data_IF_537859984413
#
_entry.id   IF_537859984413
#
_cell.length_a   1.000
_cell.length_b   1.000
_cell.length_c   1.000
_cell.angle_alpha   90.00
_cell.angle_beta   90.00
_cell.angle_gamma   90.00
#
_symmetry.space_group_name_H-M   'P 1'
#
loop_
_entity.id
_entity.type
_entity.pdbx_description
1 polymer ?
#
# COMPACT_ATOMS: atom_id res chain seq x y z
N UNK A 1 -42.53 -12.28 50.00
CA UNK A 1 -42.78 -12.08 48.55
C UNK A 1 -41.03 -12.84 48.04
N UNK A 2 -41.02 -13.68 47.95
CA UNK A 2 -40.13 -14.68 47.63
C UNK A 2 -38.73 -14.53 46.26
N UNK A 3 -37.65 -14.01 46.32
CA UNK A 3 -36.64 -14.03 45.89
C UNK A 3 -36.26 -15.44 45.30
N UNK A 4 -36.33 -15.50 43.38
CA UNK A 4 -35.56 -16.98 42.77
C UNK A 4 -34.21 -16.62 42.40
N UNK A 5 -34.13 -17.99 43.44
CA UNK A 5 -32.46 -17.86 43.30
C UNK A 5 -31.60 -18.30 41.62
N UNK A 6 -30.62 -17.84 41.57
CA UNK A 6 -29.64 -18.10 41.14
C UNK A 6 -28.67 -19.01 40.90
N UNK A 7 -28.82 -20.06 40.38
CA UNK A 7 -27.65 -21.11 39.95
C UNK A 7 -27.15 -21.79 39.16
N UNK A 8 -26.16 -21.34 38.55
CA UNK A 8 -25.09 -21.99 37.66
C UNK A 8 -25.34 -23.05 37.16
N UNK A 9 -25.30 -22.26 35.82
CA UNK A 9 -25.05 -23.71 34.93
C UNK A 9 -23.87 -24.07 34.58
N UNK A 10 -22.80 -25.40 35.10
CA UNK A 10 -21.89 -25.79 34.80
C UNK A 10 -21.75 -26.25 33.53
N UNK A 11 -20.88 -26.44 32.99
CA UNK A 11 -20.39 -26.67 31.89
C UNK A 11 -19.93 -28.10 31.78
N UNK A 12 -21.39 -29.12 31.29
CA UNK A 12 -20.53 -30.27 30.61
C UNK A 12 -20.00 -30.72 29.31
N UNK A 13 -18.77 -30.60 29.10
CA UNK A 13 -18.36 -30.74 27.70
C UNK A 13 -18.61 -32.19 27.55
N UNK A 14 -19.28 -33.14 26.62
CA UNK A 14 -19.39 -34.71 26.23
C UNK A 14 -20.29 -33.93 25.03
N UNK A 15 -20.02 -33.82 23.18
CA UNK A 15 -20.52 -34.00 22.55
C UNK A 15 -20.76 -35.51 22.32
N UNK A 16 -21.87 -36.36 22.63
CA UNK A 16 -22.67 -37.05 22.33
C UNK A 16 -23.06 -36.66 20.54
N UNK A 17 -22.53 -36.93 19.53
CA UNK A 17 -22.96 -37.49 18.61
C UNK A 17 -24.07 -38.25 18.40
N UNK A 18 -25.17 -37.05 18.29
CA UNK A 18 -26.82 -38.30 18.31
C UNK A 18 -26.36 -38.63 16.80
N UNK A 19 -26.84 -40.36 17.35
CA UNK A 19 -26.91 -41.02 15.76
C UNK A 19 -27.43 -40.74 14.63
N UNK A 20 -27.51 -40.68 13.59
CA UNK A 20 -28.20 -40.01 12.39
C UNK A 20 -29.64 -40.76 12.24
N UNK A 21 -29.78 -41.93 12.96
CA UNK A 21 -30.90 -42.93 13.33
C UNK A 21 -31.68 -41.73 14.01
N UNK A 22 -30.99 -41.67 14.88
CA UNK A 22 -32.45 -40.84 16.07
C UNK A 22 -32.23 -39.42 15.77
N UNK A 23 -32.16 -39.02 15.03
CA UNK A 23 -32.40 -37.60 14.23
C UNK A 23 -33.43 -37.56 13.29
N UNK A 24 -33.16 -38.69 12.88
CA UNK A 24 -34.13 -38.72 11.33
C UNK A 24 -35.55 -39.97 11.98
N UNK A 25 -35.52 -40.21 13.23
CA UNK A 25 -36.47 -40.63 14.21
C UNK A 25 -37.06 -39.65 14.95
N UNK A 26 -36.73 -38.47 15.36
CA UNK A 26 -37.30 -37.54 16.00
C UNK A 26 -37.63 -36.62 14.90
N UNK A 27 -36.91 -36.60 13.66
CA UNK A 27 -37.96 -35.77 12.26
C UNK A 27 -39.18 -36.64 11.85
N UNK A 28 -39.12 -38.28 12.17
CA UNK A 28 -40.48 -38.95 11.77
C UNK A 28 -41.13 -38.43 12.75
N UNK A 29 -41.28 -38.43 14.12
CA UNK A 29 -42.05 -38.35 14.99
C UNK A 29 -42.42 -36.76 14.73
N UNK A 30 -41.68 -35.60 14.26
CA UNK A 30 -42.36 -34.68 14.03
C UNK A 30 -43.56 -34.07 12.99
N UNK A 31 -43.30 -35.38 12.07
CA UNK A 31 -44.27 -35.15 11.06
C UNK A 31 -45.53 -35.89 11.05
N UNK A 32 -45.20 -37.26 12.08
CA UNK A 32 -46.76 -37.21 13.17
C UNK A 32 -47.44 -36.24 13.52
N UNK A 33 -46.79 -35.46 14.45
CA UNK A 33 -47.20 -34.46 15.27
C UNK A 33 -47.62 -33.53 14.57
N UNK A 34 -47.31 -32.89 13.26
CA UNK A 34 -47.82 -31.82 12.08
C UNK A 34 -48.44 -32.75 11.22
N UNK A 35 -48.79 -33.41 11.24
CA UNK A 35 -50.22 -34.29 10.45
C UNK A 35 -49.32 -35.10 8.99
N UNK A 36 -48.56 -34.65 9.03
CA UNK A 36 -47.92 -35.38 7.62
C UNK A 36 -47.09 -36.76 7.39
N UNK A 37 -48.70 -37.13 7.60
CA UNK A 37 -47.84 -38.91 7.34
C UNK A 37 -47.52 -39.79 6.91
N UNK A 38 -47.23 -38.91 5.23
CA UNK A 38 -46.85 -39.78 4.51
C UNK A 38 -44.95 -39.89 4.41
N UNK A 39 -45.02 -38.40 4.47
CA UNK A 39 -43.30 -38.13 4.65
C UNK A 39 -43.07 -38.95 6.07
N UNK A 40 -43.52 -39.10 6.98
CA UNK A 40 -43.47 -39.57 8.55
C UNK A 40 -42.98 -41.19 8.48
N UNK A 41 -43.88 -42.00 7.27
CA UNK A 41 -44.21 -42.94 7.00
C UNK A 41 -42.69 -43.74 5.67
N UNK A 42 -42.80 -42.48 5.26
CA UNK A 42 -41.82 -42.76 3.73
C UNK A 42 -39.93 -42.94 5.09
N UNK A 43 -39.94 -41.66 5.88
CA UNK A 43 -38.41 -41.31 6.93
C UNK A 43 -38.63 -43.08 7.42
N UNK A 44 -39.46 -43.55 8.02
CA UNK A 44 -39.81 -44.55 8.95
C UNK A 44 -39.68 -45.87 8.31
N UNK A 45 -39.90 -46.15 7.33
CA UNK A 45 -39.69 -47.76 6.15
C UNK A 45 -38.30 -47.00 6.27
N UNK A 46 -37.32 -46.16 5.92
CA UNK A 46 -36.03 -46.14 5.74
C UNK A 46 -35.09 -46.74 6.95
N UNK A 47 -35.79 -46.36 8.26
CA UNK A 47 -35.05 -46.46 9.32
C UNK A 47 -35.17 -47.39 9.62
N UNK A 48 -36.53 -48.37 9.57
CA UNK A 48 -37.02 -49.88 9.10
C UNK A 48 -35.91 -51.37 8.70
N UNK A 49 -35.38 -50.37 7.44
CA UNK A 49 -34.57 -51.17 6.28
C UNK A 49 -32.89 -51.21 7.05
N UNK A 50 -32.99 -50.26 8.42
CA UNK A 50 -31.37 -50.16 9.01
C UNK A 50 -31.52 -50.60 9.86
N UNK A 51 -32.55 -50.55 11.16
CA UNK A 51 -32.77 -50.89 12.06
C UNK A 51 -33.72 -52.07 12.33
N UNK A 52 -34.12 -52.75 11.92
CA UNK A 52 -35.57 -53.79 11.71
C UNK A 52 -35.54 -53.93 13.35
N UNK A 53 -35.06 -54.18 14.59
CA UNK A 53 -34.80 -54.59 15.34
C UNK A 53 -35.35 -53.53 16.59
N UNK A 54 -35.05 -52.52 16.07
CA UNK A 54 -35.34 -51.23 16.49
C UNK A 54 -37.05 -51.04 17.18
N UNK A 55 -37.49 -51.34 18.12
CA UNK A 55 -38.52 -51.55 19.05
C UNK A 55 -39.45 -49.65 18.86
N UNK A 56 -38.69 -48.99 19.49
CA UNK A 56 -39.15 -47.59 18.82
C UNK A 56 -40.03 -47.11 17.46
N UNK A 57 -39.11 -47.32 17.09
CA UNK A 57 -39.18 -47.27 15.32
C UNK A 57 -40.37 -47.90 14.54
N UNK A 58 -40.72 -49.18 15.14
CA UNK A 58 -42.02 -49.68 15.43
C UNK A 58 -43.05 -49.19 15.71
N UNK A 59 -43.25 -48.65 17.02
CA UNK A 59 -44.16 -47.89 17.15
C UNK A 59 -44.52 -46.47 16.58
N UNK A 60 -43.77 -45.80 16.42
CA UNK A 60 -43.96 -44.82 15.67
C UNK A 60 -44.61 -45.19 14.46
N UNK A 61 -44.29 -46.35 13.53
CA UNK A 61 -44.86 -46.65 12.08
C UNK A 61 -45.60 -46.61 12.65
N UNK A 62 -46.49 -47.64 13.76
CA UNK A 62 -47.24 -47.80 13.87
C UNK A 62 -48.75 -46.82 13.87
N UNK A 63 -48.03 -45.49 14.76
CA UNK A 63 -48.82 -44.38 14.84
C UNK A 63 -49.00 -43.95 13.83
N UNK A 64 -48.34 -43.99 12.24
CA UNK A 64 -48.38 -43.51 11.45
C UNK A 64 -50.16 -44.18 10.26
N UNK A 65 -51.09 -45.08 11.11
CA UNK A 65 -52.06 -45.47 10.46
C UNK A 65 -52.16 -46.39 9.76
N UNK A 66 -50.93 -47.59 9.61
CA UNK A 66 -51.14 -47.86 8.00
C UNK A 66 -52.10 -49.16 7.94
N UNK A 67 -52.92 -49.43 6.81
CA UNK A 67 -53.78 -50.95 6.74
C UNK A 67 -53.26 -51.66 7.06
N UNK A 68 -53.88 -52.38 7.20
CA UNK A 68 -53.69 -54.33 7.86
C UNK A 68 -52.89 -54.91 6.83
N UNK A 69 -53.15 -54.29 5.38
CA UNK A 69 -52.92 -54.84 4.09
C UNK A 69 -51.24 -54.36 3.92
N UNK A 70 -51.45 -52.64 4.34
CA UNK A 70 -50.16 -52.09 3.78
C UNK A 70 -49.01 -52.69 4.72
N UNK A 71 -49.25 -52.99 6.10
CA UNK A 71 -48.94 -53.37 7.19
C UNK A 71 -48.22 -54.63 7.18
N UNK A 72 -48.96 -55.77 6.92
CA UNK A 72 -48.36 -57.31 6.07
C UNK A 72 -47.45 -57.02 5.23
N UNK A 73 -47.65 -56.20 4.06
CA UNK A 73 -46.26 -56.07 2.87
C UNK A 73 -45.26 -55.46 3.44
N UNK A 74 -45.52 -54.77 4.22
CA UNK A 74 -43.88 -54.06 4.66
C UNK A 74 -43.34 -55.36 5.78
N UNK A 75 -44.39 -55.88 6.44
CA UNK A 75 -43.48 -56.92 7.04
C UNK A 75 -43.29 -57.94 6.53
N UNK A 76 -43.59 -58.55 5.67
CA UNK A 76 -43.42 -59.59 4.55
C UNK A 76 -41.86 -59.13 3.81
N UNK A 77 -41.83 -58.09 3.19
CA UNK A 77 -40.44 -57.59 2.76
C UNK A 77 -39.21 -57.56 3.41
N UNK A 78 -39.75 -56.72 4.62
CA UNK A 78 -38.39 -56.68 5.53
C UNK A 78 -38.08 -58.56 6.14
N UNK A 79 -38.88 -59.26 6.42
CA UNK A 79 -38.97 -61.00 6.45
C UNK A 79 -38.09 -61.49 5.43
N UNK A 80 -38.11 -61.24 4.47
CA UNK A 80 -37.72 -61.89 3.18
C UNK A 80 -35.50 -60.93 3.56
N UNK A 81 -36.34 -59.91 4.12
CA UNK A 81 -34.22 -59.55 4.16
C UNK A 81 -33.72 -59.99 5.15
N UNK A 82 -34.36 -59.52 6.46
CA UNK A 82 -33.45 -60.08 7.91
C UNK A 82 -34.52 -61.29 8.49
N UNK A 83 -33.68 -62.07 8.12
CA UNK A 83 -34.48 -63.56 8.21
C UNK A 83 -34.78 -64.12 9.86
N UNK A 84 -33.81 -63.59 10.44
CA UNK A 84 -33.43 -63.45 12.49
C UNK A 84 -33.40 -62.44 12.89
N UNK A 85 -34.49 -61.45 12.72
CA UNK A 85 -35.02 -60.84 13.19
C UNK A 85 -36.22 -61.27 14.43
N UNK A 86 -35.87 -60.72 15.43
CA UNK A 86 -36.79 -61.23 16.30
C UNK A 86 -38.25 -60.69 16.15
N UNK A 87 -38.22 -59.10 16.53
CA UNK A 87 -39.40 -58.28 16.45
C UNK A 87 -40.15 -58.48 14.95
N UNK A 88 -39.57 -59.20 14.04
CA UNK A 88 -40.79 -59.01 12.81
C UNK A 88 -40.96 -60.40 13.00
N UNK A 89 -40.31 -61.11 13.57
CA UNK A 89 -41.25 -62.54 13.47
C UNK A 89 -42.32 -62.61 14.72
N UNK A 90 -42.32 -61.86 15.92
CA UNK A 90 -43.20 -61.76 17.19
C UNK A 90 -44.61 -60.87 16.18
N UNK A 91 -44.00 -59.81 15.46
CA UNK A 91 -45.14 -59.17 15.06
C UNK A 91 -46.08 -59.81 13.80
N UNK A 92 -45.15 -60.94 13.21
CA UNK A 92 -45.93 -62.20 12.06
C UNK A 92 -46.81 -62.42 12.51
N UNK A 93 -46.38 -63.04 13.67
CA UNK A 93 -47.34 -64.32 14.35
C UNK A 93 -48.28 -63.38 15.25
N UNK A 94 -48.38 -62.02 15.73
CA UNK A 94 -49.88 -61.18 16.44
C UNK A 94 -50.40 -60.88 15.24
N UNK A 95 -50.24 -61.09 13.96
CA UNK A 95 -51.10 -60.58 12.68
C UNK A 95 -51.74 -62.20 12.48
N UNK A 96 -50.83 -63.33 12.08
CA UNK A 96 -51.79 -64.22 12.07
C UNK A 96 -52.77 -64.92 13.18
N UNK A 97 -52.59 -64.68 14.26
CA UNK A 97 -53.47 -64.75 14.99
C UNK A 97 -54.60 -63.41 15.33
N UNK A 98 -54.54 -62.47 14.96
CA UNK A 98 -56.00 -61.72 14.05
C UNK A 98 -56.73 -62.27 13.45
N UNK A 99 -56.06 -62.53 12.16
CA UNK A 99 -56.71 -62.96 11.03
C UNK A 99 -57.36 -64.36 11.36
N UNK A 100 -56.71 -65.53 12.22
CA UNK A 100 -57.91 -66.40 12.82
C UNK A 100 -58.83 -66.38 13.39
N UNK A 101 -58.49 -64.96 14.67
CA UNK A 101 -60.24 -64.34 15.18
C UNK A 101 -61.22 -63.50 14.22
N UNK A 102 -60.71 -63.32 13.04
CA UNK A 102 -61.54 -62.93 12.34
C UNK A 102 -62.20 -63.48 11.46
N UNK A 103 -61.20 -64.26 10.56
CA UNK A 103 -62.04 -65.68 10.25
C UNK A 103 -63.06 -66.47 11.04
N UNK A 104 -63.02 -66.59 12.28
CA UNK A 104 -64.20 -66.83 13.28
C UNK A 104 -65.49 -66.24 13.04
N UNK A 105 -64.92 -64.94 13.12
CA UNK A 105 -66.30 -64.25 13.02
C UNK A 105 -67.08 -63.83 12.05
N UNK A 106 -67.07 -64.09 10.78
CA UNK A 106 -67.24 -64.28 9.80
C UNK A 106 -68.16 -65.46 8.80
N UNK A 107 -68.27 -66.77 9.66
CA UNK A 107 -68.64 -67.86 9.60
C UNK A 107 -70.19 -68.26 10.38
N UNK A 108 -70.74 -66.76 10.57
CA UNK A 108 -72.03 -67.05 11.24
C UNK A 108 -73.16 -66.62 10.69
N UNK A 109 -73.14 -65.78 9.27
CA UNK A 109 -74.20 -65.30 8.29
C UNK A 109 -74.19 -65.24 7.12
N UNK A 110 -74.54 -66.79 6.25
CA UNK A 110 -75.38 -66.78 5.45
C UNK A 110 -76.38 -67.57 5.09
N UNK A 111 -77.53 -67.51 5.68
CA UNK A 111 -78.67 -67.60 5.37
C UNK A 111 -79.34 -67.14 4.42
N UNK A 112 -79.42 -67.90 3.27
CA UNK A 112 -80.36 -67.60 1.66
C UNK A 112 -81.80 -67.37 2.08
N UNK A 113 -82.15 -66.28 1.58
CA UNK A 113 -83.33 -65.49 1.80
C UNK A 113 -83.56 -65.41 0.56
N UNK A 114 -84.55 -66.40 0.15
CA UNK A 114 -85.33 -65.85 -1.41
C UNK A 114 -86.55 -65.39 -1.19
N UNK A 115 -86.69 -64.09 -1.57
CA UNK A 115 -87.98 -62.97 -2.00
C UNK A 115 -88.99 -63.50 -3.04
N UNK A 116 -90.39 -62.81 -2.78
CA UNK A 116 -91.07 -63.35 -4.12
C UNK A 116 -91.35 -62.54 -4.95
N UNK A 117 -91.52 -62.55 -5.92
CA UNK A 117 -91.81 -61.73 -7.43
C UNK A 117 -92.19 -60.49 -7.15
N UNK A 118 -92.91 -59.80 -6.57
CA UNK A 118 -93.47 -58.58 -6.69
C UNK A 118 -92.12 -57.10 -5.99
N UNK A 119 -91.67 -58.09 -4.79
CA UNK A 119 -90.19 -56.99 -4.72
C UNK A 119 -88.85 -56.94 -5.65
N UNK A 120 -89.19 -58.11 -6.53
CA UNK A 120 -88.19 -58.34 -7.86
C UNK A 120 -88.23 -57.21 -8.72
N UNK A 121 -89.26 -57.20 -9.24
CA UNK A 121 -89.62 -56.08 -9.92
C UNK A 121 -89.61 -54.34 -9.65
N UNK A 122 -89.71 -54.12 -8.50
CA UNK A 122 -89.11 -52.87 -7.63
C UNK A 122 -87.50 -52.53 -7.51
N UNK A 123 -86.87 -54.09 -7.03
CA UNK A 123 -85.52 -53.76 -6.98
C UNK A 123 -84.75 -54.20 -8.26
N UNK A 124 -85.36 -54.33 -9.32
CA UNK A 124 -85.28 -54.53 -10.76
C UNK A 124 -85.71 -52.58 -11.32
N UNK A 125 -86.96 -51.81 -10.85
CA UNK A 125 -86.67 -50.61 -11.62
C UNK A 125 -85.85 -49.73 -10.64
N UNK A 126 -85.42 -50.34 -9.15
CA UNK A 126 -84.10 -49.48 -8.71
C UNK A 126 -82.67 -49.63 -8.79
N UNK A 127 -82.50 -51.09 -9.68
CA UNK A 127 -81.36 -51.07 -10.25
C UNK A 127 -81.20 -50.43 -11.64
N UNK A 128 -81.94 -50.32 -12.30
CA UNK A 128 -81.98 -49.65 -13.62
C UNK A 128 -82.13 -48.48 -13.26
N UNK A 129 -82.86 -47.89 -12.12
CA UNK A 129 -82.25 -46.45 -11.52
C UNK A 129 -81.00 -46.20 -11.15
N UNK A 130 -80.68 -47.05 -10.32
CA UNK A 130 -79.02 -46.56 -9.79
C UNK A 130 -78.56 -47.55 -10.99
N UNK A 131 -78.92 -48.06 -12.41
CA UNK A 131 -77.49 -48.04 -13.29
C UNK A 131 -78.01 -46.74 -14.20
N UNK A 132 -79.11 -46.34 -14.22
CA UNK A 132 -78.85 -44.89 -14.94
C UNK A 132 -78.37 -43.66 -14.39
N UNK A 133 -78.27 -43.80 -12.83
CA UNK A 133 -77.75 -42.81 -12.23
C UNK A 133 -76.33 -42.99 -12.11
N UNK A 134 -75.97 -43.99 -12.13
CA UNK A 134 -74.58 -44.29 -12.16
C UNK A 134 -74.32 -44.01 -13.99
N UNK A 135 -74.73 -44.80 -14.53
CA UNK A 135 -74.10 -44.02 -16.15
C UNK A 135 -74.43 -43.02 -16.18
N UNK A 136 -75.24 -41.97 -15.76
CA UNK A 136 -75.24 -40.79 -16.23
C UNK A 136 -74.25 -39.75 -15.33
N UNK A 137 -74.43 -39.90 -13.75
CA UNK A 137 -74.16 -39.57 -12.78
C UNK A 137 -72.50 -39.27 -12.46
N UNK A 138 -72.05 -40.98 -12.74
CA UNK A 138 -70.24 -41.04 -13.06
C UNK A 138 -69.96 -40.10 -13.35
N UNK A 139 -69.69 -40.14 -14.83
CA UNK A 139 -68.85 -39.54 -15.91
C UNK A 139 -69.28 -38.02 -15.60
N UNK A 140 -70.05 -37.39 -15.09
CA UNK A 140 -69.68 -36.01 -14.23
C UNK A 140 -69.31 -36.11 -13.27
N UNK A 141 -69.08 -36.77 -12.65
CA UNK A 141 -68.30 -36.47 -11.10
C UNK A 141 -66.75 -36.84 -11.73
N UNK A 142 -66.37 -38.36 -12.46
CA UNK A 142 -65.42 -38.25 -13.22
C UNK A 142 -64.98 -36.70 -13.48
N UNK A 143 -65.32 -36.15 -14.64
CA UNK A 143 -65.19 -34.62 -15.44
C UNK A 143 -65.02 -33.78 -14.07
N UNK A 144 -66.11 -33.55 -13.45
CA UNK A 144 -65.47 -32.61 -12.44
C UNK A 144 -64.17 -32.40 -11.64
N UNK A 145 -64.47 -33.66 -10.82
CA UNK A 145 -62.89 -34.37 -10.57
C UNK A 145 -61.51 -34.10 -11.28
N UNK A 146 -61.62 -34.47 -12.49
CA UNK A 146 -60.46 -33.75 -13.51
C UNK A 146 -60.53 -32.64 -13.80
N UNK A 147 -61.44 -32.11 -13.71
CA UNK A 147 -61.71 -30.40 -14.46
C UNK A 147 -60.80 -29.67 -12.79
N UNK A 148 -61.20 -30.18 -11.82
CA UNK A 148 -60.26 -29.49 -10.21
C UNK A 148 -59.01 -29.94 -10.25
N UNK A 149 -58.61 -31.06 -10.61
CA UNK A 149 -57.40 -31.60 -11.05
C UNK A 149 -56.22 -30.62 -11.66
N UNK A 150 -56.97 -30.50 -12.91
CA UNK A 150 -56.58 -29.65 -13.76
C UNK A 150 -56.58 -27.77 -13.38
N UNK A 151 -57.15 -27.45 -12.84
CA UNK A 151 -57.45 -26.49 -12.10
C UNK A 151 -56.05 -26.22 -10.83
N UNK A 152 -56.04 -27.15 -10.29
CA UNK A 152 -55.09 -27.39 -8.79
C UNK A 152 -53.50 -27.64 -10.00
N UNK A 153 -53.64 -28.18 -11.27
CA UNK A 153 -51.98 -28.04 -12.08
C UNK A 153 -51.70 -26.74 -12.66
N UNK A 154 -52.91 -26.08 -12.61
CA UNK A 154 -52.65 -24.97 -13.19
C UNK A 154 -52.55 -23.69 -12.33
N UNK A 155 -53.18 -23.96 -11.33
CA UNK A 155 -52.59 -22.97 -10.26
C UNK A 155 -51.33 -23.27 -9.03
N UNK A 156 -50.56 -24.49 -9.86
CA UNK A 156 -48.90 -24.53 -9.01
C UNK A 156 -48.44 -24.04 -10.19
N UNK A 157 -48.72 -24.31 -11.47
CA UNK A 157 -47.80 -24.02 -12.64
C UNK A 157 -47.63 -22.24 -12.67
N UNK A 158 -49.09 -21.78 -12.36
CA UNK A 158 -48.87 -20.13 -12.21
C UNK A 158 -47.84 -19.29 -11.06
N UNK A 159 -48.07 -20.70 -9.59
CA UNK A 159 -47.18 -19.89 -8.65
C UNK A 159 -45.96 -20.32 -9.22
N UNK A 160 -45.54 -21.43 -9.76
CA UNK A 160 -44.45 -21.15 -10.14
C UNK A 160 -43.57 -20.56 -10.91
N UNK A 161 -44.84 -20.18 -11.55
CA UNK A 161 -44.14 -19.25 -12.48
C UNK A 161 -44.08 -17.58 -12.12
N UNK A 162 -44.78 -17.31 -11.13
CA UNK A 162 -44.76 -16.05 -10.31
C UNK A 162 -43.52 -15.93 -9.49
N UNK A 163 -43.23 -17.59 -8.81
CA UNK A 163 -41.65 -17.23 -8.20
C UNK A 163 -40.96 -17.14 -8.82
N UNK A 164 -40.85 -17.79 -10.23
CA UNK A 164 -39.76 -17.54 -11.12
C UNK A 164 -39.89 -15.88 -11.48
N UNK A 165 -40.76 -15.52 -12.04
CA UNK A 165 -40.66 -14.17 -12.39
C UNK A 165 -39.97 -13.26 -10.85
N UNK A 166 -40.76 -13.53 -9.85
CA UNK A 166 -40.00 -12.42 -8.29
C UNK A 166 -38.29 -12.92 -8.48
N UNK A 167 -37.61 -14.60 -8.71
CA UNK A 167 -36.75 -14.62 -8.47
C UNK A 167 -35.63 -13.57 -9.90
N UNK A 168 -36.39 -13.60 -11.01
CA UNK A 168 -35.78 -13.12 -12.10
C UNK A 168 -35.93 -11.19 -11.92
N UNK A 169 -36.86 -10.95 -10.91
CA UNK A 169 -36.67 -9.81 -11.05
C UNK A 169 -36.01 -9.35 -9.63
N UNK A 170 -35.52 -10.17 -9.22
CA UNK A 170 -34.39 -10.01 -8.06
C UNK A 170 -33.08 -10.05 -8.65
N UNK A 171 -32.60 -11.10 -9.19
CA UNK A 171 -31.95 -10.70 -10.02
C UNK A 171 -31.17 -10.09 -11.09
N UNK A 172 -32.43 -8.95 -11.76
CA UNK A 172 -32.73 -7.47 -12.50
C UNK A 172 -31.74 -6.45 -11.80
N UNK A 173 -32.69 -6.53 -10.96
CA UNK A 173 -32.24 -5.47 -9.62
C UNK A 173 -30.77 -5.17 -9.11
N UNK A 174 -30.56 -6.43 -8.97
CA UNK A 174 -28.93 -6.65 -8.20
C UNK A 174 -28.20 -6.02 -9.26
N UNK A 175 -28.37 -6.84 -10.79
CA UNK A 175 -27.48 -6.44 -12.45
C UNK A 175 -27.30 -5.42 -12.12
N UNK A 176 -28.59 -4.60 -12.26
CA UNK A 176 -28.62 -3.16 -12.24
C UNK A 176 -27.71 -2.39 -11.59
N UNK A 177 -27.99 -2.81 -10.13
CA UNK A 177 -27.14 -2.10 -8.96
C UNK A 177 -25.67 -2.47 -9.38
N UNK A 178 -25.45 -3.76 -9.48
CA UNK A 178 -24.16 -3.83 -10.19
C UNK A 178 -23.15 -2.82 -11.25
N UNK A 179 -23.87 -3.21 -12.08
CA UNK A 179 -23.73 -2.00 -13.52
C UNK A 179 -23.42 -0.65 -13.07
N UNK A 180 -24.71 -0.12 -12.18
CA UNK A 180 -24.36 1.51 -11.93
C UNK A 180 -23.12 1.66 -10.92
N UNK A 181 -22.72 0.72 -10.24
CA UNK A 181 -21.39 0.37 -8.97
C UNK A 181 -20.33 0.43 -10.11
N UNK A 182 -20.12 -0.48 -11.15
CA UNK A 182 -19.38 -0.66 -11.90
C UNK A 182 -19.04 0.95 -12.36
N UNK A 183 -19.74 1.65 -13.36
CA UNK A 183 -20.30 2.94 -13.56
C UNK A 183 -19.52 3.69 -13.25
N UNK A 184 -19.66 3.66 -12.11
CA UNK A 184 -19.14 4.76 -11.12
C UNK A 184 -17.62 4.52 -10.97
N UNK A 185 -17.36 3.27 -10.52
CA UNK A 185 -16.04 3.17 -10.34
C UNK A 185 -15.51 3.46 -11.78
N UNK A 186 -15.79 2.95 -12.93
CA UNK A 186 -15.17 3.14 -14.01
C UNK A 186 -14.65 4.96 -13.92
N UNK A 187 -15.92 5.85 -13.86
CA UNK A 187 -15.67 6.77 -13.77
C UNK A 187 -14.68 7.85 -12.78
N UNK A 188 -14.42 6.89 -11.86
CA UNK A 188 -13.57 7.33 -10.72
C UNK A 188 -12.26 7.22 -11.16
N UNK A 189 -11.91 5.98 -12.15
CA UNK A 189 -10.59 5.42 -12.45
C UNK A 189 -10.13 6.59 -13.57
N UNK A 190 -10.87 7.02 -14.57
CA UNK A 190 -10.97 8.14 -15.56
C UNK A 190 -10.78 9.10 -15.08
N UNK A 191 -10.93 9.98 -13.67
CA UNK A 191 -10.58 10.93 -12.95
C UNK A 191 -9.05 10.64 -12.28
N UNK A 192 -9.16 9.49 -11.88
CA UNK A 192 -7.66 9.41 -11.32
C UNK A 192 -6.82 9.18 -12.12
N UNK A 193 -6.62 8.53 -13.57
CA UNK A 193 -5.78 8.64 -14.25
C UNK A 193 -6.18 9.93 -15.13
N UNK A 194 -6.19 11.08 -15.57
CA UNK A 194 -6.36 11.90 -15.85
C UNK A 194 -5.53 12.87 -14.88
N UNK A 195 -6.02 12.75 -13.58
CA UNK A 195 -4.89 13.22 -12.69
C UNK A 195 -3.86 13.02 -12.98
N UNK A 196 -3.35 11.91 -12.33
CA UNK A 196 -1.96 11.07 -12.86
C UNK A 196 -1.30 11.49 -14.32
N UNK A 197 -2.32 11.45 -15.37
CA UNK A 197 -1.60 12.70 -16.29
C UNK A 197 -0.84 13.66 -16.41
N UNK A 198 -1.87 14.35 -15.68
CA UNK A 198 -1.20 16.02 -15.45
C UNK A 198 0.15 16.25 -13.81
N UNK A 199 -0.13 15.32 -13.23
CA UNK A 199 0.99 15.11 -12.72
C UNK A 199 2.05 14.76 -13.26
N UNK A 200 2.19 13.53 -14.35
CA UNK A 200 3.10 13.10 -14.60
C UNK A 200 3.69 14.14 -15.74
N UNK A 201 3.25 15.15 -16.08
CA UNK A 201 3.27 16.08 -17.23
C UNK A 201 4.01 17.08 -16.50
N UNK A 202 3.74 17.65 -15.59
CA UNK A 202 4.10 18.38 -14.28
C UNK A 202 5.66 17.88 -13.63
N UNK A 203 5.81 16.73 -13.68
CA UNK A 203 6.98 16.35 -13.05
C UNK A 203 8.82 15.88 -14.15
N UNK A 204 7.58 15.55 -15.21
CA UNK A 204 8.36 15.77 -16.29
C UNK A 204 8.93 17.24 -17.06
N UNK A 205 8.07 18.28 -16.81
CA UNK A 205 8.52 19.95 -16.97
C UNK A 205 9.65 20.47 -15.93
N UNK A 206 9.62 19.97 -14.61
CA UNK A 206 10.12 20.12 -13.53
C UNK A 206 11.45 19.61 -13.69
N UNK A 207 11.47 18.38 -14.20
CA UNK A 207 12.78 17.56 -14.55
C UNK A 207 13.64 18.42 -15.26
N UNK A 208 12.91 18.87 -16.46
CA UNK A 208 13.45 19.35 -17.69
C UNK A 208 14.18 20.66 -17.31
N UNK A 209 13.48 20.98 -16.49
CA UNK A 209 13.67 22.79 -15.52
C UNK A 209 15.38 22.00 -14.89
N UNK A 210 15.25 21.10 -13.80
CA UNK A 210 16.46 20.88 -13.26
C UNK A 210 17.28 20.20 -14.10
N UNK A 211 17.50 19.90 -14.99
CA UNK A 211 18.56 19.48 -15.89
C UNK A 211 18.93 21.07 -16.40
N UNK A 212 17.67 21.86 -16.96
CA UNK A 212 18.87 22.92 -17.31
C UNK A 212 19.38 23.90 -16.33
N UNK A 213 19.09 23.66 -15.23
CA UNK A 213 19.49 24.34 -13.94
C UNK A 213 21.02 23.74 -13.56
N UNK A 214 21.22 22.35 -13.96
CA UNK A 214 22.15 21.89 -13.43
C UNK A 214 23.18 21.99 -14.50
N UNK A 215 23.40 21.84 -15.94
CA UNK A 215 24.08 22.64 -17.20
C UNK A 215 24.31 24.21 -16.91
N UNK A 216 23.23 24.77 -16.45
CA UNK A 216 23.76 25.77 -15.87
C UNK A 216 25.46 26.10 -14.56
N UNK A 217 24.56 25.28 -13.71
CA UNK A 217 25.78 25.47 -12.97
C UNK A 217 27.61 24.74 -12.88
N UNK A 218 27.06 23.80 -13.83
CA UNK A 218 28.29 23.20 -14.93
C UNK A 218 28.99 24.20 -15.46
N UNK A 219 28.60 24.81 -16.00
CA UNK A 219 29.06 25.97 -17.11
C UNK A 219 29.96 27.02 -15.92
N UNK A 220 29.02 27.55 -15.16
CA UNK A 220 29.70 28.32 -14.13
C UNK A 220 30.92 27.82 -13.04
N UNK A 221 30.58 26.67 -12.76
CA UNK A 221 31.88 25.77 -12.02
C UNK A 221 33.11 26.17 -13.15
N UNK A 222 32.74 26.00 -14.26
CA UNK A 222 34.22 25.75 -15.67
C UNK A 222 34.89 27.35 -15.38
N UNK A 223 33.35 28.29 -15.41
CA UNK A 223 33.91 29.55 -15.84
C UNK A 223 35.05 30.33 -14.42
N UNK A 224 34.44 29.69 -13.16
CA UNK A 224 35.12 29.75 -11.92
C UNK A 224 36.56 28.80 -12.06
N UNK A 225 36.73 27.79 -12.27
CA UNK A 225 37.66 27.31 -12.37
C UNK A 225 38.72 27.72 -12.91
N UNK A 226 38.57 28.30 -14.67
CA UNK A 226 39.36 29.23 -15.32
C UNK A 226 39.64 30.24 -14.51
N UNK A 227 38.86 31.22 -14.08
CA UNK A 227 39.05 32.58 -13.50
C UNK A 227 40.35 32.14 -11.99
N UNK A 228 39.97 30.87 -11.28
CA UNK A 228 40.78 30.82 -10.43
C UNK A 228 41.98 30.27 -10.52
N UNK A 229 42.87 29.85 -11.84
CA UNK A 229 43.78 29.07 -12.37
C UNK A 229 44.61 30.74 -13.15
N UNK A 230 43.73 31.64 -13.90
CA UNK A 230 44.52 32.54 -13.92
C UNK A 230 44.40 33.63 -12.75
N UNK A 231 43.89 33.74 -11.92
CA UNK A 231 44.29 34.33 -10.77
C UNK A 231 45.73 33.52 -9.77
N UNK A 232 45.77 32.30 -9.81
CA UNK A 232 46.78 31.69 -9.57
C UNK A 232 47.78 31.97 -10.38
N UNK A 233 47.94 32.23 -11.44
CA UNK A 233 49.08 32.47 -12.72
C UNK A 233 49.49 33.96 -12.35
N UNK A 234 48.39 34.62 -12.03
CA UNK A 234 48.57 36.16 -11.69
C UNK A 234 49.37 36.52 -10.89
N UNK A 235 49.13 35.29 -9.35
CA UNK A 235 49.63 35.57 -8.34
C UNK A 235 51.24 34.63 -8.01
N UNK A 236 51.10 33.93 -9.13
CA UNK A 236 52.56 33.57 -8.95
C UNK A 236 53.54 34.07 -10.11
N UNK A 237 53.18 35.01 -10.82
CA UNK A 237 54.06 36.09 -11.55
C UNK A 237 54.03 37.07 -10.68
N UNK A 238 52.72 37.71 -9.67
CA UNK A 238 53.45 38.84 -9.08
C UNK A 238 54.76 38.19 -7.61
N UNK A 239 54.71 37.18 -7.40
CA UNK A 239 55.72 36.52 -6.16
C UNK A 239 57.28 36.61 -7.00
N UNK A 240 57.23 36.20 -8.37
CA UNK A 240 58.40 36.55 -9.66
C UNK A 240 58.52 37.93 -8.89
N UNK A 241 58.11 39.01 -9.57
CA UNK A 241 58.14 40.08 -9.66
C UNK A 241 58.90 40.73 -8.36
N UNK A 242 58.10 40.47 -7.35
CA UNK A 242 58.54 41.05 -5.65
C UNK A 242 59.85 40.50 -5.63
N UNK A 243 60.09 39.29 -5.70
CA UNK A 243 61.66 38.64 -5.44
C UNK A 243 62.84 39.56 -6.47
N UNK A 244 62.15 39.23 -7.59
CA UNK A 244 63.70 40.48 -8.39
C UNK A 244 63.48 41.68 -7.95
N UNK A 245 61.94 42.88 -7.54
CA UNK A 245 62.19 43.98 -6.99
C UNK A 245 63.46 43.41 -5.53
N UNK A 246 62.79 42.66 -4.68
CA UNK A 246 63.88 42.80 -3.59
C UNK A 246 64.92 42.82 -4.24
N UNK A 247 66.06 41.52 -4.97
CA UNK A 247 67.42 41.69 -5.30
C UNK A 247 67.57 42.81 -5.76
N UNK A 248 66.65 43.86 -6.69
CA UNK A 248 67.65 44.91 -7.19
C UNK A 248 67.43 45.98 -6.07
N UNK A 249 66.71 45.80 -5.11
CA UNK A 249 66.65 47.19 -3.48
C UNK A 249 67.88 46.50 -3.10
N UNK A 250 68.39 45.22 -2.54
CA UNK A 250 69.71 44.88 -2.29
C UNK A 250 71.15 45.36 -3.24
N UNK A 251 70.58 45.21 -4.34
CA UNK A 251 72.17 45.90 -5.05
C UNK A 251 71.92 46.82 -5.22
N UNK A 252 70.38 47.92 -4.84
CA UNK A 252 70.88 49.06 -5.01
C UNK A 252 71.36 50.23 -3.82
N UNK A 253 70.96 49.09 -2.75
CA UNK A 253 71.42 49.55 -1.40
C UNK A 253 72.96 49.16 -0.73
N UNK A 254 73.90 48.04 -1.42
CA UNK A 254 74.68 47.55 -1.86
C UNK A 254 75.90 49.02 -2.67
N UNK A 255 75.20 49.08 -3.89
CA UNK A 255 75.83 50.52 -4.49
C UNK A 255 75.95 51.67 -3.84
N UNK A 256 74.84 51.82 -3.11
CA UNK A 256 75.20 53.20 -2.35
C UNK A 256 76.11 53.36 -0.85
N UNK A 257 76.14 51.97 -0.54
CA UNK A 257 76.95 51.71 0.26
C UNK A 257 78.48 52.04 0.03
N UNK A 258 78.58 51.29 -1.04
CA UNK A 258 80.11 51.71 -1.72
C UNK A 258 80.10 52.97 -2.30
N UNK A 259 79.33 53.60 -2.68
CA UNK A 259 79.26 55.56 -3.40
C UNK A 259 79.75 56.13 -1.70
N UNK A 260 78.92 55.45 -0.90
CA UNK A 260 79.34 56.25 0.66
C UNK A 260 80.91 56.12 1.37
N UNK A 261 81.34 55.09 0.52
CA UNK A 261 82.89 54.62 1.25
C UNK A 261 83.80 54.95 0.00
N UNK A 262 83.60 55.07 -1.20
CA UNK A 262 84.34 56.13 -2.53
C UNK A 262 84.05 57.69 -2.20
N UNK A 263 83.03 58.03 -1.58
CA UNK A 263 83.00 59.60 -1.44
C UNK A 263 83.86 60.36 0.02
N UNK A 264 84.10 59.40 1.13
CA UNK A 264 84.25 59.31 2.45
C UNK A 264 86.10 59.20 1.81
N UNK A 265 86.48 58.41 1.33
CA UNK A 265 87.87 57.95 0.42
C UNK A 265 88.50 59.19 -0.28
N UNK A 266 87.59 59.63 -1.19
CA UNK A 266 88.06 60.89 -1.71
C UNK A 266 87.67 62.07 -1.02
N UNK A 267 87.04 62.69 0.11
CA UNK A 267 87.37 63.30 0.99
C UNK A 267 88.34 63.69 1.51
N UNK A 268 88.50 62.23 1.84
CA UNK A 268 90.17 61.89 3.27
C UNK A 268 91.46 62.29 1.97
N UNK A 269 91.44 62.43 0.86
CA UNK A 269 92.64 62.38 0.31
C UNK A 269 92.55 64.16 -0.20
N UNK A 270 91.41 64.81 -0.18
CA UNK A 270 91.04 65.94 -1.05
C UNK A 270 92.34 66.78 0.17
N UNK A 271 92.62 67.54 -0.59
CA UNK A 271 93.64 68.70 -0.20
C UNK A 271 92.23 69.70 0.67
N UNK A 272 92.11 70.14 1.90
CA UNK A 272 91.54 70.66 2.72
C UNK A 272 92.33 72.18 2.26
N UNK A 273 92.15 73.01 2.16
CA UNK A 273 92.06 74.39 2.02
C UNK A 273 92.61 74.74 3.88
N UNK A 274 93.55 75.49 3.52
CA UNK A 274 94.45 76.37 2.63
C UNK A 274 95.35 75.07 1.86
N UNK A 275 95.58 75.67 0.73
CA UNK A 275 96.50 75.28 -0.16
C UNK A 275 97.11 76.44 -1.35
N UNK A 276 98.44 75.54 -1.74
CA UNK A 276 99.14 77.08 -2.40
C UNK A 276 99.31 76.05 -3.67
N UNK A 277 99.42 76.43 -4.81
CA UNK A 277 99.58 75.89 -5.67
C UNK A 277 99.97 76.85 -6.93
N UNK A 278 101.19 76.51 -7.87
CA UNK A 278 101.71 77.70 -8.74
C UNK A 278 102.10 76.79 -10.00
N UNK A 279 101.26 77.99 -10.84
CA UNK A 279 100.65 77.24 -12.48
C UNK A 279 102.21 78.70 -12.63
N UNK A 280 103.05 78.42 -13.85
CA UNK A 280 104.01 79.17 -14.27
C UNK A 280 104.90 79.90 -13.30
N UNK A 281 104.65 81.77 -13.83
CA UNK A 281 104.24 82.46 -12.75
C UNK A 281 103.46 83.08 -12.13
N UNK A 282 102.49 82.32 -11.72
CA UNK A 282 101.52 82.49 -10.74
C UNK A 282 101.12 81.97 -9.37
N UNK A 283 101.21 82.02 -8.60
CA UNK A 283 100.82 81.94 -7.04
C UNK A 283 99.61 82.01 -6.90
N UNK A 284 98.72 80.78 -6.71
CA UNK A 284 97.26 80.13 -6.56
C UNK A 284 96.66 80.09 -5.30
N UNK A 285 96.25 80.86 -3.73
CA UNK A 285 96.01 80.13 -2.71
C UNK A 285 94.29 80.13 -2.12
N UNK A 286 94.09 78.70 -2.37
CA UNK A 286 92.70 78.75 -1.63
C UNK A 286 92.55 78.31 -0.12
N UNK A 287 91.94 79.09 0.73
CA UNK A 287 91.58 79.09 1.67
C UNK A 287 90.02 79.15 2.58
N UNK A 288 89.55 78.07 3.25
CA UNK A 288 87.94 78.05 3.70
C UNK A 288 87.88 79.36 4.48
N UNK A 289 86.77 80.47 4.74
CA UNK A 289 87.07 81.40 5.42
C UNK A 289 85.91 80.80 6.71
N UNK A 290 85.55 81.18 8.08
CA UNK A 290 84.95 80.89 9.15
C UNK A 290 83.23 80.51 9.16
N UNK A 291 82.99 80.72 7.69
CA UNK A 291 81.78 81.22 7.31
C UNK A 291 81.73 79.59 6.59
N UNK A 292 82.31 78.83 5.93
CA UNK A 292 82.51 78.16 5.53
C UNK A 292 82.92 78.22 3.81
N UNK A 293 83.18 79.14 3.59
CA UNK A 293 83.15 79.92 1.88
C UNK A 293 84.71 79.88 1.15
N UNK A 294 84.52 78.99 0.55
CA UNK A 294 85.96 79.13 -0.12
C UNK A 294 86.07 80.64 -0.76
N UNK A 295 87.43 80.86 -0.54
CA UNK A 295 88.16 82.09 -0.88
C UNK A 295 89.48 81.59 -1.83
N UNK A 296 89.67 81.55 -3.16
CA UNK A 296 90.57 81.65 -4.09
C UNK A 296 91.40 83.05 -3.90
N UNK A 297 92.48 83.49 -3.81
CA UNK A 297 93.85 84.18 -4.19
C UNK A 297 94.58 83.94 -5.30
N UNK A 298 95.01 84.81 -5.72
CA UNK A 298 96.15 84.50 -6.99
C UNK A 298 96.60 86.11 -7.46
N UNK A 299 98.62 85.94 -7.27
CA UNK A 299 99.16 87.08 -6.89
C UNK A 299 100.20 86.39 -7.94
N UNK A 300 100.62 87.51 -9.41
CA UNK A 300 101.96 86.88 -9.87
C UNK A 300 103.05 86.85 -8.86
N UNK A 301 103.80 85.92 -9.95
CA UNK A 301 104.88 85.25 -8.46
C UNK A 301 106.10 86.61 -8.82
N UNK A 302 106.33 87.72 -9.59
CA UNK A 302 106.83 88.87 -9.66
C UNK A 302 106.47 89.56 -8.72
N UNK A 303 104.75 89.86 -8.69
CA UNK A 303 104.16 90.69 -6.84
C UNK A 303 105.04 90.07 -5.86
N UNK A 304 104.96 88.49 -5.92
CA UNK A 304 105.20 88.08 -4.52
C UNK A 304 106.89 87.87 -4.42
N UNK A 305 107.41 87.97 -5.06
CA UNK A 305 109.04 87.86 -5.16
C UNK A 305 109.49 89.62 -4.65
N UNK A 306 108.87 90.42 -5.42
CA UNK A 306 109.22 92.12 -5.30
C UNK A 306 108.52 91.97 -3.31
N UNK A 307 107.22 91.38 -3.13
CA UNK A 307 106.91 91.50 -1.56
C UNK A 307 107.94 90.64 -0.47
N UNK A 308 108.25 89.68 -1.25
CA UNK A 308 109.01 88.83 -0.16
C UNK A 308 110.54 89.80 0.01
N UNK A 309 111.30 90.31 -1.32
CA UNK A 309 112.73 90.92 -0.98
C UNK A 309 112.61 92.26 -0.44
N UNK A 310 111.44 92.85 -0.58
CA UNK A 310 110.90 94.34 0.14
C UNK A 310 110.54 93.72 2.06
N UNK A 311 110.05 92.97 2.05
CA UNK A 311 110.35 92.32 3.55
C UNK A 311 111.51 91.55 4.18
N UNK A 312 112.12 91.06 3.19
CA UNK A 312 113.29 90.96 3.72
C UNK A 312 114.57 91.81 3.80
N UNK A 313 114.59 92.45 3.17
CA UNK A 313 114.84 94.34 3.16
C UNK A 313 114.81 94.83 4.44
N UNK A 314 113.43 94.89 4.63
CA UNK A 314 112.84 95.42 5.42
C UNK A 314 113.06 94.62 7.17
N UNK A 315 113.79 93.41 7.10
CA UNK A 315 114.21 92.55 8.12
C UNK A 315 115.83 92.63 8.90
N UNK A 316 116.68 92.93 7.34
CA UNK A 316 118.00 92.93 7.74
C UNK A 316 118.11 94.64 8.28
N UNK A 317 117.56 95.45 7.51
CA UNK A 317 117.46 96.66 7.88
C UNK A 317 115.84 97.72 8.64
N UNK A 318 115.94 97.23 9.56
CA UNK A 318 114.22 97.68 9.92
C UNK A 318 115.03 99.00 10.20
N UNK A 319 115.49 99.47 10.22
CA UNK A 319 115.80 101.10 10.60
C UNK A 319 115.41 101.73 9.16
N UNK A 320 115.02 101.18 7.58
CA UNK A 320 115.26 101.95 6.74
C UNK A 320 113.41 101.72 6.18
N UNK A 321 112.94 100.75 7.10
CA UNK A 321 111.37 100.45 6.75
C UNK A 321 110.28 101.47 7.10
N UNK A 322 110.95 101.58 8.29
CA UNK A 322 109.89 102.76 9.57
C UNK A 322 109.74 103.86 8.75
N UNK A 323 110.87 104.32 7.44
CA UNK A 323 111.22 106.21 6.72
C UNK A 323 110.73 106.11 5.88
N UNK A 324 110.04 104.80 5.19
CA UNK A 324 109.87 104.98 3.54
C UNK A 324 108.99 104.93 3.00
N UNK A 325 107.90 105.27 2.76
CA UNK A 325 106.11 105.32 1.41
C UNK A 325 106.74 104.66 0.50
#
# INVERSE_FOLDING_TARGET
MPAIVVTFFVAVKGENKMSMSTRLHGRANYFIQTGNIQDARRILMKLLAIEPDNAAIWQSYQATGPTIGEYQVVLRSLARRYPGSRQIANRIAGLQNRKTRQAAETAVHSRKFVLPLALSTVILVLCLLSAFFWMVLEPQRAANVRLQSENEQLLDQYESLQAKFDILQNEYDTLAADYQQLSNIYTQLQQENTTLIGQNKQLSYDNSLLQQDLEHARTDLNNLTIQYNDLQSVHSQLIVNYQDLEARFYLLQSDYDNLVINYNELASRAIEPPYIYIQGREVHLAFIRTNGALVRWHVSFDDLEKSIRQGYRARENPLNFLLGS
#
